data_IF_406559414326
#
_entry.id   IF_406559414326
#
_cell.length_a   1.000
_cell.length_b   1.000
_cell.length_c   1.000
_cell.angle_alpha   90.00
_cell.angle_beta   90.00
_cell.angle_gamma   90.00
#
_symmetry.space_group_name_H-M   'P 1'
#
loop_
_entity.id
_entity.type
_entity.pdbx_description
1 polymer ?
#
# COMPACT_ATOMS: atom_id res chain seq x y z
N UNK A 1 -22.07 22.60 66.71
CA UNK A 1 -20.35 23.16 66.62
C UNK A 1 -19.63 22.68 65.57
N UNK A 2 -19.21 22.99 64.33
CA UNK A 2 -18.46 23.15 63.91
C UNK A 2 -17.35 21.68 63.76
N UNK A 3 -16.88 20.98 63.36
CA UNK A 3 -15.70 21.61 61.79
C UNK A 3 -15.66 19.99 61.41
N UNK A 4 -15.32 20.51 60.08
CA UNK A 4 -15.07 19.34 58.75
C UNK A 4 -13.67 19.04 58.36
N UNK A 5 -13.30 18.07 57.50
CA UNK A 5 -12.08 17.99 56.92
C UNK A 5 -11.94 16.18 56.52
N UNK A 6 -12.76 15.50 55.23
CA UNK A 6 -11.63 15.69 54.05
C UNK A 6 -10.71 15.17 54.27
N UNK A 7 -10.00 13.95 53.24
CA UNK A 7 -10.51 13.43 52.24
C UNK A 7 -9.87 11.59 51.90
N UNK A 8 -10.90 10.38 51.61
CA UNK A 8 -11.06 11.01 49.91
C UNK A 8 -9.87 10.35 49.58
N UNK A 9 -8.90 8.92 50.30
CA UNK A 9 -8.18 7.92 48.90
C UNK A 9 -9.06 6.99 48.57
N UNK A 10 -10.22 7.71 47.33
CA UNK A 10 -10.43 6.75 46.42
C UNK A 10 -9.13 6.32 45.17
N UNK A 11 -8.83 4.81 45.58
CA UNK A 11 -8.01 4.44 44.78
C UNK A 11 -7.92 4.49 43.25
N UNK A 12 -7.06 5.41 42.54
CA UNK A 12 -7.11 5.58 41.10
C UNK A 12 -6.30 4.50 41.07
N UNK A 13 -7.21 3.37 40.36
CA UNK A 13 -6.96 2.65 39.04
C UNK A 13 -6.10 3.91 38.16
N UNK A 14 -4.99 3.90 38.08
CA UNK A 14 -4.59 4.02 36.53
C UNK A 14 -4.88 2.97 35.70
N UNK A 15 -5.64 3.46 35.09
CA UNK A 15 -6.02 2.91 34.04
C UNK A 15 -5.40 3.69 33.07
N UNK A 16 -4.06 3.51 32.88
CA UNK A 16 -3.43 3.42 31.24
C UNK A 16 -4.50 2.68 30.64
N UNK A 17 -4.97 3.89 29.95
CA UNK A 17 -5.90 3.68 28.83
C UNK A 17 -4.80 3.07 27.77
N UNK A 18 -4.28 2.17 27.18
CA UNK A 18 -3.66 1.75 25.69
C UNK A 18 -4.25 2.67 25.25
N UNK A 19 -3.51 3.89 24.86
CA UNK A 19 -4.33 4.31 23.80
C UNK A 19 -3.87 3.82 22.56
N UNK A 20 -4.94 3.31 21.76
CA UNK A 20 -4.87 2.48 20.33
C UNK A 20 -3.81 3.41 19.58
N UNK A 21 -2.57 3.15 18.96
CA UNK A 21 -2.16 3.78 17.95
C UNK A 21 -3.00 3.54 16.86
N UNK A 22 -3.14 4.57 16.39
CA UNK A 22 -4.31 4.98 14.94
C UNK A 22 -2.94 5.56 13.91
N UNK A 23 -2.82 4.59 12.86
CA UNK A 23 -2.62 4.96 11.88
C UNK A 23 -3.21 5.26 10.50
N UNK A 24 -3.17 6.37 9.84
CA UNK A 24 -4.26 6.43 8.74
C UNK A 24 -3.51 6.88 7.55
N UNK A 25 -3.59 5.92 6.51
CA UNK A 25 -2.95 6.60 5.20
C UNK A 25 -3.57 6.03 3.93
N UNK A 26 -3.46 7.19 3.33
CA UNK A 26 -4.35 7.77 1.77
C UNK A 26 -3.45 6.70 0.83
N UNK A 27 -3.77 5.92 0.07
CA UNK A 27 -2.92 5.03 -1.02
C UNK A 27 -3.74 5.91 -2.67
N UNK A 28 -2.59 6.24 -3.48
CA UNK A 28 -2.69 6.31 -4.78
C UNK A 28 -2.56 5.01 -5.44
N UNK A 29 -3.16 4.25 -6.53
CA UNK A 29 -3.01 3.25 -7.02
C UNK A 29 -2.85 3.93 -8.53
N UNK A 30 -1.77 3.40 -9.11
CA UNK A 30 -0.97 3.64 -10.36
C UNK A 30 -1.14 1.95 -11.25
N UNK A 31 -1.81 2.13 -12.63
CA UNK A 31 -1.41 0.58 -12.90
C UNK A 31 -0.78 0.62 -14.53
N UNK A 32 -0.30 -0.33 -15.02
CA UNK A 32 0.19 -0.29 -16.08
C UNK A 32 -0.62 -1.10 -17.13
N UNK A 33 -0.15 -0.52 -18.30
CA UNK A 33 -1.31 -1.64 -19.71
C UNK A 33 -1.47 -2.73 -19.63
N UNK A 34 -0.72 -3.55 -18.70
CA UNK A 34 -0.67 -5.02 -18.97
C UNK A 34 -1.75 -5.20 -17.76
N UNK A 35 -1.94 -5.24 -16.84
CA UNK A 35 -2.94 -4.62 -15.55
C UNK A 35 -4.42 -4.46 -16.57
N UNK A 36 -4.19 -2.97 -16.96
CA UNK A 36 -5.49 -2.66 -17.60
C UNK A 36 -6.06 -3.68 -18.72
N UNK A 37 -5.42 -4.59 -19.12
CA UNK A 37 -5.60 -5.47 -20.51
C UNK A 37 -6.21 -6.36 -20.03
N UNK A 38 -6.10 -6.68 -18.92
CA UNK A 38 -5.97 -8.05 -18.27
C UNK A 38 -7.09 -7.97 -17.17
N UNK A 39 -6.88 -6.97 -16.48
CA UNK A 39 -8.31 -6.95 -15.53
C UNK A 39 -9.50 -7.29 -16.01
N UNK A 40 -10.85 -7.65 -15.53
CA UNK A 40 -11.64 -8.37 -15.59
C UNK A 40 -13.29 -7.07 -15.25
N UNK A 41 -13.07 -6.59 -14.33
CA UNK A 41 -13.76 -5.49 -13.81
C UNK A 41 -13.46 -4.06 -13.52
N UNK A 42 -13.78 -3.72 -14.74
CA UNK A 42 -13.93 -2.02 -14.56
C UNK A 42 -15.48 -1.17 -13.84
N UNK A 43 -15.27 -0.06 -13.77
CA UNK A 43 -16.62 -0.05 -13.76
C UNK A 43 -16.33 1.67 -14.39
N UNK A 44 -16.84 2.02 -16.02
CA UNK A 44 -16.62 3.35 -16.17
C UNK A 44 -15.41 3.82 -17.08
N UNK A 45 -14.84 2.52 -17.28
CA UNK A 45 -13.08 2.67 -17.72
C UNK A 45 -12.30 2.93 -16.25
N UNK A 46 -12.93 3.22 -14.91
CA UNK A 46 -11.88 3.04 -13.98
C UNK A 46 -12.27 1.97 -13.03
N UNK A 47 -10.98 1.74 -12.69
CA UNK A 47 -10.82 0.24 -11.77
C UNK A 47 -10.44 0.87 -10.24
N UNK A 48 -11.55 2.41 -9.53
CA UNK A 48 -11.75 2.33 -8.45
C UNK A 48 -12.43 1.47 -7.52
N UNK A 49 -13.22 0.74 -7.92
CA UNK A 49 -13.92 -0.20 -6.86
C UNK A 49 -12.96 -1.42 -6.99
N UNK A 50 -12.83 -1.73 -7.90
CA UNK A 50 -11.62 -2.77 -7.69
C UNK A 50 -10.11 -2.65 -6.85
N UNK A 51 -9.69 -1.46 -6.74
CA UNK A 51 -9.27 -1.03 -5.89
C UNK A 51 -9.19 -0.90 -4.43
N UNK A 52 -10.93 -0.64 -4.45
CA UNK A 52 -11.24 -0.51 -3.26
C UNK A 52 -11.19 -1.92 -2.68
N UNK A 53 -11.61 -2.43 -3.20
CA UNK A 53 -11.99 -3.62 -2.53
C UNK A 53 -10.62 -4.14 -2.38
N UNK A 54 -9.37 -4.38 -3.08
CA UNK A 54 -8.20 -4.43 -3.05
C UNK A 54 -7.37 -4.02 -1.17
N UNK A 55 -8.05 -2.82 -1.57
CA UNK A 55 -7.53 -1.79 -0.39
C UNK A 55 -8.01 -2.37 1.06
N UNK A 56 -9.59 -2.73 1.15
CA UNK A 56 -10.05 -3.18 1.90
C UNK A 56 -9.65 -4.59 2.23
N UNK A 57 -9.09 -5.18 1.56
CA UNK A 57 -8.51 -7.20 1.83
C UNK A 57 -6.85 -6.41 2.32
N UNK A 58 -6.36 -5.75 2.05
CA UNK A 58 -5.21 -5.21 2.52
C UNK A 58 -5.38 -4.86 4.25
N UNK A 59 -6.04 -3.69 4.30
CA UNK A 59 -6.22 -3.55 5.49
C UNK A 59 -6.86 -4.59 6.43
N UNK A 60 -7.61 -5.59 6.29
CA UNK A 60 -8.22 -6.33 7.16
C UNK A 60 -7.06 -7.41 7.59
N UNK A 61 -5.63 -7.48 7.25
CA UNK A 61 -4.64 -7.98 7.90
C UNK A 61 -4.58 -7.61 9.02
N UNK A 62 -4.21 -6.27 9.23
CA UNK A 62 -3.77 -5.90 10.14
C UNK A 62 -4.73 -5.18 11.47
N UNK A 63 -6.09 -6.26 11.10
CA UNK A 63 -7.11 -5.91 12.63
C UNK A 63 -6.87 -7.14 13.30
N UNK A 64 -5.83 -7.69 13.49
CA UNK A 64 -5.29 -8.84 14.69
C UNK A 64 -4.36 -8.04 15.57
N UNK A 65 -3.86 -7.25 15.00
CA UNK A 65 -2.85 -6.45 15.93
C UNK A 65 -3.58 -5.61 17.01
N UNK A 66 -3.37 -5.95 18.49
CA UNK A 66 -4.00 -5.33 19.61
C UNK A 66 -3.73 -3.88 19.89
N UNK A 67 -3.06 -3.48 19.89
CA UNK A 67 -1.99 -2.27 20.50
C UNK A 67 -2.24 -1.17 18.86
N UNK A 68 -2.49 -1.87 17.96
CA UNK A 68 -2.40 -0.61 16.22
C UNK A 68 -3.33 -1.06 15.61
N UNK A 69 -4.47 0.04 15.27
CA UNK A 69 -5.04 -0.16 13.76
C UNK A 69 -4.49 0.86 12.68
N UNK A 70 -4.59 0.49 11.88
CA UNK A 70 -4.25 0.45 10.65
C UNK A 70 -5.53 1.06 9.86
N UNK A 71 -5.77 2.24 9.35
CA UNK A 71 -6.71 2.32 8.37
C UNK A 71 -6.12 2.63 7.01
N UNK A 72 -6.58 1.97 5.96
CA UNK A 72 -5.89 2.50 4.86
C UNK A 72 -7.32 2.81 3.54
N UNK A 73 -6.99 3.94 2.87
CA UNK A 73 -8.27 4.63 2.20
C UNK A 73 -7.59 4.49 0.75
N UNK A 74 -7.90 3.96 -0.14
CA UNK A 74 -8.02 4.54 -1.46
C UNK A 74 -8.38 6.49 -1.66
N UNK A 75 -7.50 7.12 -2.16
CA UNK A 75 -7.36 8.26 -2.54
C UNK A 75 -8.20 8.69 -3.93
N UNK A 76 -7.08 7.94 -4.56
CA UNK A 76 -7.58 7.43 -5.96
C UNK A 76 -6.81 6.88 -6.82
N UNK A 77 -7.07 6.53 -8.12
CA UNK A 77 -6.05 5.54 -9.07
C UNK A 77 -6.19 6.57 -10.13
N UNK A 78 -5.42 5.74 -11.21
CA UNK A 78 -4.98 5.74 -12.47
C UNK A 78 -3.93 5.26 -13.40
N UNK A 79 -4.26 4.93 -15.08
CA UNK A 79 -2.86 4.46 -15.78
C UNK A 79 -1.75 5.31 -15.55
N UNK A 80 -0.58 4.18 -15.28
CA UNK A 80 0.74 4.89 -14.94
C UNK A 80 0.98 6.09 -16.62
N UNK A 81 0.97 7.34 -16.68
CA UNK A 81 1.37 8.06 -17.51
C UNK A 81 2.60 7.55 -18.57
N UNK A 82 3.43 7.42 -17.91
CA UNK A 82 4.59 7.33 -18.66
C UNK A 82 5.30 5.46 -18.71
N UNK A 83 4.85 4.71 -19.55
CA UNK A 83 5.27 3.40 -19.04
C UNK A 83 6.47 3.36 -19.80
N UNK A 84 7.38 3.99 -20.48
CA UNK A 84 8.59 4.25 -20.23
C UNK A 84 9.98 3.87 -19.09
N UNK A 85 9.10 4.03 -17.85
CA UNK A 85 9.38 3.69 -16.57
C UNK A 85 9.60 2.53 -16.07
N UNK A 86 8.88 1.44 -17.17
CA UNK A 86 8.89 0.14 -16.37
C UNK A 86 10.09 -0.61 -17.13
N UNK A 87 10.71 -1.47 -16.24
CA UNK A 87 12.47 -1.79 -16.84
C UNK A 87 11.82 -3.29 -16.83
N UNK A 88 11.47 -4.16 -17.38
CA UNK A 88 12.05 -5.44 -18.01
C UNK A 88 12.80 -6.25 -17.85
N UNK A 89 13.17 -7.35 -17.44
CA UNK A 89 14.32 -8.50 -17.60
C UNK A 89 13.28 -9.95 -18.46
N UNK A 90 14.30 -10.40 -19.62
CA UNK A 90 14.13 -11.45 -19.93
C UNK A 90 14.67 -12.79 -19.23
N UNK A 91 13.92 -13.80 -19.49
CA UNK A 91 14.10 -14.80 -18.98
C UNK A 91 13.76 -16.01 -19.62
N UNK A 92 14.08 -17.12 -20.63
CA UNK A 92 13.72 -17.42 -21.61
C UNK A 92 12.53 -17.13 -22.43
N UNK A 93 11.50 -17.34 -22.27
CA UNK A 93 10.42 -17.02 -23.20
C UNK A 93 9.80 -15.88 -22.44
N UNK A 94 9.76 -15.98 -21.52
CA UNK A 94 9.33 -15.34 -20.21
C UNK A 94 9.99 -14.05 -19.95
N UNK A 95 8.84 -12.84 -19.99
CA UNK A 95 9.23 -11.24 -19.53
C UNK A 95 9.06 -10.93 -18.32
N UNK A 96 9.55 -10.13 -17.35
CA UNK A 96 9.40 -9.89 -16.40
C UNK A 96 9.57 -8.67 -15.66
N UNK A 97 9.32 -7.58 -15.00
CA UNK A 97 9.28 -6.18 -14.70
C UNK A 97 10.30 -6.57 -13.53
N UNK A 98 10.94 -5.78 -14.00
CA UNK A 98 12.40 -5.85 -12.46
C UNK A 98 11.64 -4.99 -12.03
N UNK A 99 11.57 -5.32 -10.63
CA UNK A 99 10.96 -4.78 -9.40
C UNK A 99 11.61 -3.10 -9.20
N UNK A 100 12.60 -3.88 -8.85
CA UNK A 100 14.20 -3.03 -8.37
C UNK A 100 14.16 -2.19 -9.18
N UNK A 101 15.14 -1.91 -10.65
CA UNK A 101 14.86 -0.97 -11.35
C UNK A 101 13.78 -0.25 -11.99
N UNK A 102 12.41 -0.60 -11.66
CA UNK A 102 11.27 -0.05 -11.76
C UNK A 102 10.77 1.16 -10.49
N UNK A 103 11.30 0.64 -9.32
CA UNK A 103 10.78 1.36 -8.25
C UNK A 103 12.01 2.48 -8.51
N UNK A 104 13.00 2.27 -8.34
CA UNK A 104 13.49 3.56 -8.44
C UNK A 104 13.64 5.09 -9.52
N UNK A 105 12.91 4.38 -10.46
CA UNK A 105 12.47 5.30 -12.13
C UNK A 105 11.07 5.78 -11.08
N UNK A 106 9.96 5.43 -10.10
CA UNK A 106 8.60 5.49 -9.68
C UNK A 106 8.77 6.23 -8.18
N UNK A 107 10.01 6.34 -7.69
CA UNK A 107 10.38 6.73 -6.34
C UNK A 107 11.15 8.20 -6.94
N UNK A 108 11.70 8.11 -8.17
CA UNK A 108 12.16 9.85 -8.67
C UNK A 108 10.63 10.40 -9.05
N UNK A 109 9.67 10.01 -9.63
CA UNK A 109 8.51 10.66 -10.57
C UNK A 109 7.88 10.61 -8.97
N UNK A 110 7.11 10.36 -8.23
CA UNK A 110 6.09 10.25 -7.30
C UNK A 110 7.06 10.40 -5.76
N UNK A 111 8.03 10.60 -5.20
CA UNK A 111 8.35 10.89 -4.07
C UNK A 111 8.18 11.95 -3.27
N UNK A 112 9.01 13.17 -4.46
CA UNK A 112 8.84 14.24 -4.53
C UNK A 112 7.69 15.43 -5.17
N UNK A 113 7.11 14.66 -5.77
CA UNK A 113 5.58 15.53 -6.52
C UNK A 113 4.66 16.11 -6.06
N UNK A 114 4.88 17.38 -5.87
CA UNK A 114 4.19 18.61 -5.43
C UNK A 114 2.64 18.50 -6.28
N UNK A 115 2.48 18.03 -7.26
CA UNK A 115 1.40 17.83 -7.81
C UNK A 115 0.77 16.49 -7.08
N UNK A 116 0.96 15.90 -6.16
CA UNK A 116 0.05 14.56 -5.67
C UNK A 116 -0.54 15.03 -4.62
N UNK A 117 -1.86 14.52 -4.82
CA UNK A 117 -2.40 15.15 -3.50
C UNK A 117 -2.12 15.02 -2.20
N UNK A 118 -2.38 16.18 -1.57
CA UNK A 118 -1.97 16.00 -0.04
C UNK A 118 -2.68 14.85 1.03
N UNK A 119 -3.60 14.49 0.12
CA UNK A 119 -4.12 12.63 1.01
C UNK A 119 -3.28 11.71 0.56
N UNK A 120 -2.28 11.77 -0.49
CA UNK A 120 -2.07 10.35 -0.40
C UNK A 120 -0.67 10.54 -0.09
N UNK A 121 -0.50 9.32 1.52
CA UNK A 121 1.29 8.75 1.59
C UNK A 121 1.31 8.02 0.69
N UNK A 122 0.84 6.82 0.69
CA UNK A 122 1.46 5.82 -0.58
C UNK A 122 1.14 5.95 -1.68
N UNK A 123 2.12 5.75 -3.14
CA UNK A 123 1.99 5.25 -4.16
C UNK A 123 2.49 3.55 -4.56
N UNK A 124 1.34 2.86 -5.07
CA UNK A 124 1.49 1.53 -5.31
C UNK A 124 1.42 1.72 -6.65
N UNK A 125 2.75 1.01 -7.34
CA UNK A 125 2.04 0.45 -8.88
C UNK A 125 1.37 -0.70 -9.09
N UNK A 126 0.36 -1.32 -9.34
CA UNK A 126 0.21 -2.23 -9.67
C UNK A 126 0.24 -2.77 -11.32
N UNK A 127 0.60 -3.80 -11.65
CA UNK A 127 1.06 -4.68 -12.98
C UNK A 127 0.87 -6.24 -12.89
N UNK A 128 -0.02 -6.27 -14.21
CA UNK A 128 -0.13 -7.37 -14.63
C UNK A 128 0.90 -8.01 -14.73
N UNK A 129 1.81 -7.53 -15.12
CA UNK A 129 3.36 -8.38 -15.37
C UNK A 129 3.99 -8.80 -13.73
N UNK A 130 4.61 -10.19 -14.02
CA UNK A 130 5.41 -11.14 -12.76
C UNK A 130 6.35 -10.19 -12.36
N UNK A 131 6.70 -10.03 -11.40
CA UNK A 131 7.95 -9.37 -10.72
C UNK A 131 9.22 -10.33 -10.57
N UNK A 132 10.11 -9.91 -11.09
CA UNK A 132 11.75 -10.02 -11.15
C UNK A 132 12.24 -9.18 -9.29
N UNK A 133 12.61 -10.20 -8.38
CA UNK A 133 13.00 -9.80 -7.14
C UNK A 133 14.33 -10.32 -6.72
N UNK A 134 14.91 -10.04 -5.84
CA UNK A 134 15.62 -11.15 -4.97
C UNK A 134 14.64 -12.21 -4.68
N UNK A 135 13.67 -11.82 -4.10
CA UNK A 135 12.65 -13.29 -3.08
C UNK A 135 12.31 -14.04 -4.24
N UNK A 136 11.81 -13.35 -5.52
CA UNK A 136 10.90 -14.24 -6.65
C UNK A 136 12.11 -15.13 -6.90
N UNK A 137 13.12 -14.69 -6.89
CA UNK A 137 14.50 -15.78 -7.65
C UNK A 137 14.51 -16.98 -6.53
N UNK A 138 14.32 -16.58 -5.03
CA UNK A 138 14.49 -17.98 -4.30
C UNK A 138 13.10 -18.71 -4.23
N UNK A 139 12.38 -17.77 -4.14
CA UNK A 139 10.44 -18.71 -4.07
C UNK A 139 10.42 -19.07 -5.30
N UNK A 140 10.10 -18.53 -6.41
CA UNK A 140 9.48 -18.72 -7.45
C UNK A 140 8.14 -17.76 -7.35
N UNK A 141 7.89 -17.39 -6.76
CA UNK A 141 6.75 -15.73 -5.71
C UNK A 141 6.90 -14.91 -6.12
N UNK A 142 5.86 -13.77 -6.83
CA UNK A 142 5.94 -12.30 -7.40
C UNK A 142 4.78 -11.55 -6.85
N UNK A 143 5.68 -11.45 -5.27
CA UNK A 143 4.12 -10.87 -4.52
C UNK A 143 4.08 -9.20 -4.62
N UNK A 144 5.75 -8.40 -4.81
CA UNK A 144 5.73 -7.10 -4.40
C UNK A 144 7.36 -6.82 -4.14
N UNK A 145 7.69 -5.24 -4.38
CA UNK A 145 8.96 -4.61 -4.05
C UNK A 145 8.32 -3.11 -2.98
N UNK A 146 9.29 -2.94 -2.42
CA UNK A 146 8.80 -1.84 -1.76
C UNK A 146 9.99 -1.34 -1.05
N UNK A 147 10.44 -0.05 -0.54
CA UNK A 147 11.80 0.48 0.18
C UNK A 147 11.42 0.40 1.79
N UNK A 148 12.23 -0.82 2.57
CA UNK A 148 11.60 -0.40 3.67
C UNK A 148 11.89 0.83 4.77
N UNK A 149 11.18 0.89 5.35
CA UNK A 149 10.74 2.07 6.19
C UNK A 149 10.83 3.29 5.75
N UNK A 150 10.40 3.27 4.85
CA UNK A 150 10.33 4.79 3.60
C UNK A 150 8.88 5.58 4.14
N UNK A 151 7.79 5.11 5.19
CA UNK A 151 6.64 5.34 5.11
C UNK A 151 7.12 7.28 5.89
N UNK A 152 6.62 8.19 5.49
CA UNK A 152 6.42 9.69 5.85
C UNK A 152 8.04 9.80 5.35
N UNK A 153 8.66 9.38 4.29
CA UNK A 153 9.85 9.54 3.35
C UNK A 153 9.27 10.47 2.25
N UNK A 154 9.52 11.91 1.98
CA UNK A 154 8.93 12.96 1.36
C UNK A 154 7.48 12.65 1.14
N UNK A 155 7.19 13.28 0.16
CA UNK A 155 5.34 13.21 0.11
C UNK A 155 4.49 12.40 0.23
N UNK A 156 5.51 11.10 -0.90
CA UNK A 156 4.59 9.73 -0.81
C UNK A 156 5.85 8.93 -0.87
N UNK A 157 5.59 7.53 -0.20
CA UNK A 157 6.37 6.47 -0.45
C UNK A 157 5.84 5.59 -1.55
N UNK A 158 6.46 4.67 -1.82
CA UNK A 158 6.48 4.18 -3.04
C UNK A 158 6.44 2.48 -3.31
N UNK A 159 5.86 1.76 -3.75
CA UNK A 159 5.46 0.25 -3.61
C UNK A 159 5.36 -0.10 -4.95
N UNK A 160 5.35 -1.48 -5.29
CA UNK A 160 5.26 -2.41 -6.78
C UNK A 160 4.76 -4.01 -6.22
N UNK A 161 3.19 -4.10 -6.95
CA UNK A 161 2.68 -5.07 -6.62
C UNK A 161 2.13 -5.88 -7.54
N UNK A 162 2.20 -7.27 -7.77
CA UNK A 162 1.98 -7.69 -8.93
C UNK A 162 0.20 -8.26 -8.45
N UNK A 163 -0.34 -7.81 -9.34
CA UNK A 163 -1.74 -8.26 -9.68
C UNK A 163 -2.35 -8.40 -11.10
N UNK A 164 -2.96 -9.07 -11.34
CA UNK A 164 -3.70 -9.70 -12.72
C UNK A 164 -5.30 -9.06 -12.75
N UNK A 165 -5.31 -8.51 -12.18
CA UNK A 165 -6.88 -8.25 -12.18
C UNK A 165 -7.93 -9.27 -12.15
N UNK A 166 -7.59 -9.98 -12.25
CA UNK A 166 -8.70 -11.53 -12.15
C UNK A 166 -8.05 -12.26 -10.80
N UNK A 167 -7.53 -12.66 -10.50
CA UNK A 167 -7.03 -13.76 -9.29
C UNK A 167 -6.75 -12.93 -8.13
N UNK A 168 -6.95 -11.71 -7.95
CA UNK A 168 -6.41 -10.72 -6.50
C UNK A 168 -5.33 -10.93 -6.18
N UNK A 169 -4.48 -11.10 -6.49
CA UNK A 169 -2.84 -11.86 -6.35
C UNK A 169 -2.41 -10.48 -5.28
N UNK A 170 -2.62 -9.24 -5.42
CA UNK A 170 -2.31 -7.96 -5.13
C UNK A 170 -2.57 -7.86 -3.72
N UNK A 171 -3.61 -8.90 -2.67
CA UNK A 171 -4.27 -8.58 -1.57
C UNK A 171 -3.44 -10.36 -0.40
N UNK A 172 -2.70 -11.08 -1.71
CA UNK A 172 -2.00 -12.62 -0.91
C UNK A 172 -1.37 -11.92 -0.28
N UNK A 173 -1.70 -12.81 1.29
CA UNK A 173 -1.08 -12.71 2.51
C UNK A 173 -0.31 -13.99 2.84
N UNK A 174 0.73 -14.05 3.08
CA UNK A 174 1.73 -15.25 3.02
C UNK A 174 1.69 -15.90 4.68
#
# INVERSE_FOLDING_TARGET
>A
FLTTCLSGDVFAEERYREEEDIVRLGLYIVYDDKFAAQAIFEENGFFNAYFTALTGAAEAYFKNHKHLTIHLTLVNSSKLEDQGKLKYVGEGQETYLDASATLWELEGIFTWNENLSSDVDVVFLVTGNKLKTRVSDMTGEWYGLAAPRSICYGNASVGIIYDDGITFNGAHLM
#
